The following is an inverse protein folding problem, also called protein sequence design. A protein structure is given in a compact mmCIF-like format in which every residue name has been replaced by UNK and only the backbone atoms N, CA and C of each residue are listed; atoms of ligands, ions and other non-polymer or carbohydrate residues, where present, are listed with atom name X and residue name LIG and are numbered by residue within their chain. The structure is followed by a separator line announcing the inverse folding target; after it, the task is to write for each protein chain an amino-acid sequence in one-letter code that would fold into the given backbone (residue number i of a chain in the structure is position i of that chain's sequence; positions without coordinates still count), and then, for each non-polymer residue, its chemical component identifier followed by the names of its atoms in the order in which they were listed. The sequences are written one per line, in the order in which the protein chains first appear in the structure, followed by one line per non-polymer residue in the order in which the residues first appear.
data_IF_458872528592
#
_entry.id   IF_458872528592
#
_cell.length_a   1.000
_cell.length_b   1.000
_cell.length_c   1.000
_cell.angle_alpha   90.00
_cell.angle_beta   90.00
_cell.angle_gamma   90.00
#
_symmetry.space_group_name_H-M   'P 1'
#
loop_
_entity.id
_entity.type
_entity.pdbx_description
1 polymer ?
#
# COMPACT_ATOMS: atom_id res chain seq x y z
N UNK A 1 13.37 -3.57 2.74
CA UNK A 1 12.47 -3.22 1.68
C UNK A 1 11.30 -3.21 1.98
N UNK A 2 10.20 -2.16 1.74
CA UNK A 2 8.95 -1.81 2.12
C UNK A 2 8.01 -2.12 1.12
N UNK A 3 6.79 -2.79 1.37
CA UNK A 3 5.96 -3.36 0.43
C UNK A 3 5.30 -2.18 -0.44
N UNK A 4 5.40 -2.34 -1.91
CA UNK A 4 4.57 -1.42 -2.95
C UNK A 4 2.85 -1.80 -2.52
N UNK A 5 2.72 -0.43 -3.38
CA UNK A 5 1.12 -0.05 -3.12
C UNK A 5 0.45 -1.09 -4.03
N UNK A 6 0.92 -1.82 -4.84
CA UNK A 6 0.66 -3.28 -5.58
C UNK A 6 0.99 -4.13 -5.07
N UNK A 7 2.04 -4.46 -4.40
CA UNK A 7 1.78 -5.59 -3.36
C UNK A 7 0.59 -5.72 -2.61
N UNK A 8 0.33 -4.26 -1.51
CA UNK A 8 -0.33 -3.94 -0.78
C UNK A 8 -1.70 -4.59 -0.70
N UNK A 9 -2.13 -4.23 -2.01
CA UNK A 9 -3.73 -4.44 -2.86
C UNK A 9 -3.53 -5.69 -2.98
N UNK A 10 -2.79 -7.04 -3.53
CA UNK A 10 -2.39 -7.73 -3.76
C UNK A 10 -2.71 -9.18 -2.61
N UNK A 11 -1.94 -8.31 -1.24
CA UNK A 11 -2.09 -8.80 -0.07
C UNK A 11 -3.51 -8.73 0.66
N UNK A 12 -4.15 -7.65 0.88
CA UNK A 12 -4.94 -7.26 1.08
C UNK A 12 -6.41 -8.67 0.21
N UNK A 13 -6.29 -8.16 -1.05
CA UNK A 13 -7.13 -8.90 -1.80
C UNK A 13 -7.11 -10.72 -1.65
N UNK A 14 -5.81 -11.07 -1.45
CA UNK A 14 -5.79 -12.69 -1.26
C UNK A 14 -5.83 -13.01 0.10
N UNK A 15 -6.00 -12.11 1.34
CA UNK A 15 -6.44 -12.08 2.84
C UNK A 15 -7.87 -11.60 2.56
N UNK A 16 -8.63 -11.37 1.91
CA UNK A 16 -9.85 -11.03 2.02
C UNK A 16 -10.50 -12.28 1.74
N UNK A 17 -9.76 -12.87 0.24
CA UNK A 17 -10.65 -13.79 -0.54
C UNK A 17 -10.35 -15.52 -0.16
N UNK A 18 -8.97 -15.38 1.23
CA UNK A 18 -8.79 -16.80 1.84
C UNK A 18 -7.92 -17.63 1.34
N UNK A 19 -7.30 -16.75 0.19
CA UNK A 19 -6.34 -17.49 -1.20
C UNK A 19 -5.25 -17.89 -0.87
N UNK A 20 -4.55 -17.52 0.57
CA UNK A 20 -3.05 -17.58 0.55
C UNK A 20 -3.11 -17.48 2.35
N UNK A 21 -1.82 -17.98 2.96
CA UNK A 21 -1.82 -17.67 4.56
C UNK A 21 -1.10 -16.25 4.30
N UNK A 22 -0.96 -15.35 5.39
CA UNK A 22 0.18 -14.45 5.52
C UNK A 22 1.26 -15.13 5.48
N UNK A 23 2.08 -16.09 5.90
CA UNK A 23 3.17 -16.52 5.71
C UNK A 23 3.96 -16.78 4.48
N UNK A 24 2.84 -17.40 3.61
CA UNK A 24 2.89 -17.91 2.26
C UNK A 24 2.74 -16.95 1.37
N UNK A 25 1.95 -15.82 1.49
CA UNK A 25 2.27 -14.65 0.63
C UNK A 25 3.38 -14.09 1.49
N UNK A 26 4.32 -13.75 2.30
CA UNK A 26 5.04 -12.68 3.05
C UNK A 26 6.48 -13.91 2.29
N UNK A 27 6.66 -14.97 1.18
CA UNK A 27 7.39 -15.84 0.98
C UNK A 27 7.19 -15.44 -0.13
N UNK A 28 6.15 -15.41 -0.89
CA UNK A 28 5.71 -15.06 -2.34
C UNK A 28 6.12 -13.87 -2.58
N UNK A 29 6.24 -12.82 -2.06
CA UNK A 29 6.66 -11.34 -1.90
C UNK A 29 8.03 -11.11 -1.56
N UNK A 30 8.60 -11.44 -1.00
CA UNK A 30 10.05 -11.66 -0.53
C UNK A 30 9.92 -10.16 0.81
N UNK A 31 8.41 -10.40 1.34
CA UNK A 31 8.38 -9.43 2.52
C UNK A 31 8.34 -10.44 3.80
N UNK A 32 8.30 -9.40 4.87
CA UNK A 32 8.28 -9.87 6.32
C UNK A 32 6.98 -10.54 6.84
N UNK A 33 7.26 -11.21 7.46
CA UNK A 33 5.58 -11.32 7.72
C UNK A 33 4.88 -10.75 8.68
N UNK A 34 6.16 -9.90 9.48
CA UNK A 34 5.57 -8.44 10.55
C UNK A 34 4.63 -7.34 9.15
N UNK A 35 5.28 -7.18 7.73
CA UNK A 35 4.48 -6.40 7.06
C UNK A 35 3.65 -6.60 6.64
N UNK A 36 3.32 -8.27 6.38
CA UNK A 36 2.22 -8.75 5.80
C UNK A 36 1.33 -8.24 6.59
N UNK A 37 1.37 -8.98 8.00
CA UNK A 37 0.44 -8.98 9.01
C UNK A 37 0.05 -7.26 9.03
N UNK A 38 0.62 -6.59 9.24
CA UNK A 38 0.47 -4.83 9.35
C UNK A 38 -0.13 -4.36 8.45
N UNK A 39 -0.11 -4.87 7.54
CA UNK A 39 -1.03 -4.07 6.12
C UNK A 39 -2.08 -4.68 6.73
N UNK A 40 -2.45 -6.10 6.68
CA UNK A 40 -3.95 -6.85 6.94
C UNK A 40 -4.40 -6.09 7.93
N UNK A 41 -3.86 -5.67 9.07
CA UNK A 41 -4.34 -5.17 10.44
C UNK A 41 -4.35 -3.95 10.10
N UNK A 42 -3.68 -2.73 8.87
CA UNK A 42 -3.93 -1.49 8.63
C UNK A 42 -4.16 -1.70 6.89
N UNK A 43 -5.44 -2.31 6.70
CA UNK A 43 -5.62 -2.25 5.42
C UNK A 43 -5.90 -0.67 4.60
N UNK A 44 -5.98 0.51 5.10
CA UNK A 44 -5.97 1.68 5.21
C UNK A 44 -4.68 2.05 3.97
N UNK A 45 -4.64 2.76 3.16
CA UNK A 45 -3.60 2.45 1.85
C UNK A 45 -2.92 3.94 2.60
N UNK A 46 -1.32 3.55 2.47
CA UNK A 46 -0.57 4.93 3.15
C UNK A 46 -1.03 5.97 2.05
N UNK A 47 -1.81 7.08 2.61
CA UNK A 47 -1.77 8.33 1.69
C UNK A 47 -1.03 8.27 0.50
N UNK A 48 -1.10 8.67 -0.37
CA UNK A 48 -0.44 8.83 -2.04
C UNK A 48 0.56 10.20 -0.95
N UNK A 49 1.97 9.61 -1.01
CA UNK A 49 3.04 10.64 -0.80
C UNK A 49 2.36 11.94 -1.33
N UNK A 50 1.67 13.17 -1.15
CA UNK A 50 1.47 14.20 -1.24
C UNK A 50 3.14 15.44 -1.52
N UNK A 51 4.02 14.82 -2.29
CA UNK A 51 5.20 15.46 -2.49
C UNK A 51 4.87 15.98 -3.95
N UNK A 52 5.17 17.55 -4.36
CA UNK A 52 5.14 17.95 -5.85
C UNK A 52 4.08 17.89 -6.88
N UNK A 53 3.07 18.68 -6.49
CA UNK A 53 3.05 19.76 -8.04
C UNK A 53 1.20 20.20 -7.62
N UNK A 54 1.06 21.12 -7.26
CA UNK A 54 0.34 22.07 -7.20
C UNK A 54 1.00 23.21 -7.74
N UNK A 55 1.48 23.83 -8.84
CA UNK A 55 1.71 25.26 -9.11
C UNK A 55 0.58 26.10 -8.70
N UNK A 56 0.21 26.90 -7.44
CA UNK A 56 -0.51 27.68 -7.19
C UNK A 56 -0.92 28.58 -8.59
N UNK A 57 -2.20 28.57 -9.63
CA UNK A 57 -2.29 29.21 -10.79
C UNK A 57 -2.50 30.29 -10.04
N UNK A 58 -1.85 31.62 -9.80
CA UNK A 58 -2.61 32.40 -9.20
C UNK A 58 -2.88 33.56 -10.36
N UNK A 59 -4.42 33.47 -10.00
CA UNK A 59 -5.36 33.87 -11.13
C UNK A 59 -4.52 35.87 -11.44
N UNK A 60 -4.48 36.75 -12.45
CA UNK A 60 -3.93 38.05 -12.70
C UNK A 60 -5.30 38.76 -11.91
N UNK A 61 -5.64 39.57 -11.42
CA UNK A 61 -6.47 40.55 -11.62
C UNK A 61 -6.34 41.39 -12.21
N UNK A 62 -7.17 41.42 -13.25
CA UNK A 62 -7.25 42.50 -14.51
C UNK A 62 -8.72 43.06 -13.93
#
# INVERSE_FOLDING_TARGET
MSATNNQREMILKWHKGKAATPEYTAKLLGLSLSEVMYIIEHPETPAPHKDDSTPEFIEPLL
#
